data_IF_774942370998
#
_entry.id   IF_774942370998
#
_cell.length_a   1.000
_cell.length_b   1.000
_cell.length_c   1.000
_cell.angle_alpha   90.00
_cell.angle_beta   90.00
_cell.angle_gamma   90.00
#
_symmetry.space_group_name_H-M   'P 1'
#
loop_
_entity.id
_entity.type
_entity.pdbx_description
1 polymer ?
#
# COMPACT_ATOMS: atom_id res chain seq x y z
N UNK A 1 -28.57 4.73 -44.30
CA UNK A 1 -28.84 4.43 -42.77
C UNK A 1 -27.67 3.86 -42.31
N UNK A 2 -26.39 5.00 -42.03
CA UNK A 2 -25.97 5.54 -40.32
C UNK A 2 -25.24 4.33 -40.23
N UNK A 3 -23.79 4.53 -39.78
CA UNK A 3 -23.14 3.61 -39.17
C UNK A 3 -23.42 4.12 -37.66
N UNK A 4 -23.98 3.12 -37.26
CA UNK A 4 -23.73 3.09 -35.81
C UNK A 4 -22.95 3.49 -35.06
N UNK A 5 -22.63 4.46 -33.92
CA UNK A 5 -21.13 5.01 -33.37
C UNK A 5 -20.87 3.86 -32.80
N UNK A 6 -19.30 3.65 -32.81
CA UNK A 6 -18.82 3.13 -31.54
C UNK A 6 -18.70 3.48 -30.67
N UNK A 7 -19.47 2.64 -29.59
CA UNK A 7 -19.93 3.40 -28.35
C UNK A 7 -18.54 3.60 -27.33
N UNK A 8 -18.21 4.63 -26.69
CA UNK A 8 -17.23 4.86 -26.20
C UNK A 8 -17.21 4.69 -24.90
N UNK A 9 -16.68 3.15 -24.74
CA UNK A 9 -17.13 2.44 -23.58
C UNK A 9 -15.44 3.24 -22.96
N UNK A 10 -15.91 3.64 -21.46
CA UNK A 10 -14.89 3.86 -20.86
C UNK A 10 -13.84 3.11 -20.48
N UNK A 11 -12.97 3.35 -19.06
CA UNK A 11 -11.83 2.51 -19.27
C UNK A 11 -11.98 0.90 -18.65
N UNK A 12 -12.11 -0.14 -19.11
CA UNK A 12 -12.37 -1.42 -18.92
C UNK A 12 -11.74 -1.93 -17.33
N UNK A 13 -10.84 -1.03 -17.22
CA UNK A 13 -10.02 -1.60 -16.54
C UNK A 13 -8.77 -0.85 -15.53
N UNK A 14 -9.06 -0.85 -14.20
CA UNK A 14 -8.61 0.49 -12.86
C UNK A 14 -7.48 -0.65 -12.47
N UNK A 15 -6.42 0.04 -12.07
CA UNK A 15 -5.61 -0.18 -10.78
C UNK A 15 -5.53 1.04 -9.59
N UNK A 16 -6.09 0.14 -8.24
CA UNK A 16 -5.91 1.47 -7.25
C UNK A 16 -4.76 1.32 -6.40
N UNK A 17 -4.73 2.41 -6.14
CA UNK A 17 -3.39 3.20 -4.95
C UNK A 17 -4.59 3.30 -3.10
N UNK A 18 -3.97 1.92 -2.36
CA UNK A 18 -4.44 2.62 -0.81
C UNK A 18 -3.23 3.33 -0.52
N UNK A 19 -3.20 4.99 -0.11
CA UNK A 19 -2.93 5.46 0.80
C UNK A 19 -3.17 5.17 2.27
N UNK A 20 -2.17 5.16 2.98
CA UNK A 20 -2.99 4.78 4.67
C UNK A 20 -1.46 5.67 5.48
N UNK A 21 -2.50 6.16 6.37
CA UNK A 21 -1.46 6.76 8.18
C UNK A 21 -2.09 5.39 9.17
N UNK A 22 -0.90 4.64 9.33
CA UNK A 22 -1.17 3.63 10.02
C UNK A 22 -0.79 4.04 11.90
N UNK A 23 -0.36 5.06 11.64
CA UNK A 23 -0.16 5.82 13.28
C UNK A 23 1.09 4.77 13.89
N UNK A 24 1.92 4.24 13.74
CA UNK A 24 2.96 3.69 14.19
C UNK A 24 4.01 4.25 14.95
N UNK A 25 4.72 4.12 15.80
CA UNK A 25 5.38 5.09 16.74
C UNK A 25 6.57 6.18 15.89
N UNK A 26 6.80 5.45 14.89
CA UNK A 26 7.48 6.70 13.71
C UNK A 26 6.80 6.95 13.12
N UNK A 27 5.72 7.11 12.66
CA UNK A 27 5.38 8.51 12.68
C UNK A 27 4.70 10.18 13.54
N UNK A 28 5.04 9.83 14.63
CA UNK A 28 5.37 10.95 15.16
C UNK A 28 6.69 11.71 14.57
N UNK A 29 7.40 11.09 15.06
CA UNK A 29 8.83 11.64 14.29
C UNK A 29 8.58 12.59 12.78
N UNK A 30 8.02 11.86 12.05
CA UNK A 30 8.24 12.39 10.72
C UNK A 30 6.47 13.63 10.49
N UNK A 31 5.76 13.03 11.36
CA UNK A 31 4.90 14.50 11.39
C UNK A 31 4.91 15.61 11.94
N UNK A 32 6.00 16.03 12.29
CA UNK A 32 6.59 17.16 12.70
C UNK A 32 7.24 17.90 11.61
N UNK A 33 7.72 17.05 10.74
CA UNK A 33 8.43 18.03 9.30
C UNK A 33 7.46 17.84 8.21
N UNK A 34 6.51 16.69 7.93
CA UNK A 34 5.86 16.93 6.95
C UNK A 34 4.04 17.12 7.34
N UNK A 35 3.58 18.13 6.87
CA UNK A 35 2.35 18.28 6.81
C UNK A 35 1.45 17.07 6.03
N UNK A 36 2.10 15.66 5.70
CA UNK A 36 1.68 15.18 4.57
C UNK A 36 0.48 14.12 5.53
N UNK A 37 -0.68 13.94 4.37
CA UNK A 37 -1.74 13.02 5.67
C UNK A 37 -1.46 11.83 5.65
N UNK A 38 -1.00 10.70 4.48
CA UNK A 38 -0.36 9.44 4.69
C UNK A 38 0.88 9.50 4.56
N UNK A 39 1.41 8.69 5.47
CA UNK A 39 2.66 7.99 5.07
C UNK A 39 3.03 6.38 4.93
N UNK A 40 2.05 5.73 3.99
CA UNK A 40 2.09 4.70 3.26
C UNK A 40 1.70 4.56 1.99
N UNK A 41 1.72 3.92 1.05
CA UNK A 41 1.46 3.35 -0.52
C UNK A 41 1.45 1.95 -0.66
N UNK A 42 0.43 1.12 -0.82
CA UNK A 42 0.17 0.31 -1.51
C UNK A 42 -0.95 -0.03 -2.46
N UNK A 43 -0.53 -0.66 -3.41
CA UNK A 43 -0.95 -1.16 -4.77
C UNK A 43 -1.80 -2.64 -4.90
N UNK A 44 -3.10 -1.95 -5.84
CA UNK A 44 -4.37 -3.19 -5.59
C UNK A 44 -4.91 -3.28 -7.02
N UNK A 45 -5.00 -4.32 -7.28
CA UNK A 45 -5.66 -5.24 -8.70
C UNK A 45 -7.35 -4.93 -8.69
N UNK A 46 -7.86 -4.56 -7.64
CA UNK A 46 -9.44 -4.50 -7.70
C UNK A 46 -9.88 -3.94 -6.68
N UNK A 47 -10.95 -3.48 -6.12
CA UNK A 47 -11.60 -2.40 -5.46
C UNK A 47 -12.30 -2.80 -4.55
N UNK A 48 -12.25 -3.91 -4.40
CA UNK A 48 -12.38 -4.95 -2.85
C UNK A 48 -11.16 -5.34 -1.87
N UNK A 49 -10.31 -4.84 -2.52
CA UNK A 49 -8.74 -4.58 -1.79
C UNK A 49 -8.75 -5.84 -1.17
N UNK A 50 -8.77 -7.11 -2.03
CA UNK A 50 -8.80 -8.39 -1.83
C UNK A 50 -6.74 -8.72 -2.07
N UNK A 51 -5.99 -7.94 -2.69
CA UNK A 51 -5.00 -8.08 -2.97
C UNK A 51 -4.37 -6.38 -2.58
N UNK A 52 -3.53 -6.47 -1.26
CA UNK A 52 -2.46 -5.16 -1.55
C UNK A 52 -1.20 -5.42 -1.25
N UNK A 53 -0.27 -5.07 -2.40
CA UNK A 53 1.19 -5.07 -2.84
C UNK A 53 1.85 -3.73 -2.62
N UNK A 54 2.86 -3.74 -1.45
CA UNK A 54 3.93 -2.93 -1.19
C UNK A 54 5.18 -3.56 -0.99
N UNK A 55 6.32 -2.47 -0.58
CA UNK A 55 7.39 -3.31 0.19
C UNK A 55 7.17 -2.74 1.69
N UNK A 56 6.94 -3.40 2.24
CA UNK A 56 6.74 -3.47 3.74
C UNK A 56 7.75 -3.55 5.04
N UNK A 57 7.78 -3.66 5.89
CA UNK A 57 8.46 -4.18 7.18
C UNK A 57 8.09 -5.17 7.69
N UNK A 58 8.47 -6.86 8.21
CA UNK A 58 7.73 -7.79 8.81
C UNK A 58 7.87 -7.45 10.26
N UNK A 59 8.54 -6.88 10.68
CA UNK A 59 8.72 -6.20 11.96
C UNK A 59 8.87 -4.99 12.44
N UNK A 60 8.02 -4.55 13.25
CA UNK A 60 8.21 -2.87 13.86
C UNK A 60 9.45 -2.74 14.76
N UNK A 61 9.88 -4.13 15.34
CA UNK A 61 10.74 -3.63 16.17
C UNK A 61 12.21 -4.50 15.26
N UNK A 62 12.44 -4.93 14.65
CA UNK A 62 13.69 -4.72 13.74
C UNK A 62 13.42 -4.19 12.18
N UNK A 63 14.22 -2.68 11.90
CA UNK A 63 13.95 -2.00 10.66
C UNK A 63 14.62 -2.64 9.17
N UNK A 64 15.33 -4.28 9.89
CA UNK A 64 16.59 -4.96 8.70
C UNK A 64 15.34 -5.78 7.87
N UNK A 65 14.21 -5.55 7.97
CA UNK A 65 13.27 -6.95 8.05
C UNK A 65 12.65 -6.59 6.65
N UNK A 66 12.64 -5.55 5.57
CA UNK A 66 11.82 -5.58 4.94
C UNK A 66 11.95 -6.24 3.59
N UNK A 67 10.88 -6.00 2.56
CA UNK A 67 10.96 -6.66 1.23
C UNK A 67 9.53 -6.98 0.72
N UNK A 68 9.18 -7.46 -0.44
CA UNK A 68 7.92 -7.40 -0.96
C UNK A 68 6.70 -7.99 -0.27
N UNK A 69 5.98 -7.30 0.64
CA UNK A 69 4.79 -7.58 1.37
C UNK A 69 3.81 -7.89 0.27
N UNK A 70 2.75 -8.79 0.47
CA UNK A 70 1.36 -9.31 0.35
C UNK A 70 0.55 -8.55 1.53
N UNK A 71 0.08 -7.47 1.48
CA UNK A 71 -0.56 -6.91 3.04
C UNK A 71 -2.02 -7.45 3.15
N UNK A 72 -2.68 -7.49 3.92
CA UNK A 72 -4.02 -7.91 4.40
C UNK A 72 -4.55 -6.76 4.73
N UNK A 73 -5.47 -6.24 4.97
CA UNK A 73 -6.57 -5.79 5.38
C UNK A 73 -7.19 -5.67 6.59
N UNK A 74 -7.28 -7.13 6.67
CA UNK A 74 -8.08 -7.68 8.14
C UNK A 74 -7.11 -8.29 8.71
N UNK A 75 -6.06 -8.54 8.74
CA UNK A 75 -5.08 -9.30 9.23
C UNK A 75 -3.43 -7.69 9.03
N UNK A 76 -2.48 -8.48 10.53
CA UNK A 76 -1.27 -7.85 10.37
C UNK A 76 -1.47 -6.48 11.06
N UNK A 77 -0.89 -5.49 10.35
CA UNK A 77 -0.66 -3.76 10.53
C UNK A 77 -1.81 -2.96 10.91
N UNK A 78 -2.73 -3.86 9.89
CA UNK A 78 -4.21 -2.79 9.73
C UNK A 78 -5.04 -3.38 10.85
N UNK A 79 -4.79 -4.50 11.41
CA UNK A 79 -5.48 -5.12 12.71
C UNK A 79 -5.19 -4.80 13.97
N UNK A 80 -4.14 -4.14 14.44
CA UNK A 80 -3.27 -3.91 15.19
C UNK A 80 -3.55 -2.19 15.21
N UNK A 81 -4.03 -1.67 14.17
CA UNK A 81 -4.32 -0.15 14.27
C UNK A 81 -5.60 0.19 13.37
N UNK A 82 -7.04 -0.18 14.47
CA UNK A 82 -8.05 0.25 13.86
C UNK A 82 -8.67 1.46 13.34
N UNK A 83 -7.96 2.30 14.18
CA UNK A 83 -8.26 4.14 13.87
C UNK A 83 -7.43 4.28 12.45
N UNK A 84 -6.90 3.15 11.56
CA UNK A 84 -5.89 3.47 10.26
C UNK A 84 -7.04 4.57 8.95
N UNK A 85 -6.32 6.01 9.19
CA UNK A 85 -7.19 6.54 7.69
C UNK A 85 -6.47 6.26 6.58
N UNK A 86 -7.63 6.15 5.79
CA UNK A 86 -6.98 5.52 4.10
C UNK A 86 -7.17 6.90 3.36
N UNK A 87 -7.08 6.97 1.73
CA UNK A 87 -7.46 7.60 1.08
C UNK A 87 -7.60 6.26 -0.19
N UNK A 88 -8.28 6.00 -0.91
CA UNK A 88 -8.54 4.87 -2.53
C UNK A 88 -8.41 5.43 -2.99
N UNK A 89 -7.04 5.46 -4.55
CA UNK A 89 -7.35 6.22 -5.87
C UNK A 89 -7.24 5.13 -6.64
N UNK A 90 -8.20 5.65 -8.03
CA UNK A 90 -8.34 5.09 -9.02
C UNK A 90 -7.63 5.50 -10.13
N UNK A 91 -7.11 4.59 -10.60
CA UNK A 91 -6.27 4.97 -11.90
C UNK A 91 -6.86 4.20 -13.19
N UNK A 92 -7.27 4.34 -13.71
CA UNK A 92 -7.96 4.14 -14.96
C UNK A 92 -6.62 3.96 -15.95
N UNK A 93 -6.81 2.57 -16.72
CA UNK A 93 -5.80 2.04 -17.17
C UNK A 93 -6.10 1.32 -19.20
N UNK A 94 -5.12 0.85 -19.70
CA UNK A 94 -5.76 0.32 -20.52
C UNK A 94 -4.95 -1.56 -20.32
N UNK A 95 -6.25 -2.49 -20.92
CA UNK A 95 -5.52 -3.78 -20.97
C UNK A 95 -4.12 -4.08 -20.97
N UNK A 96 -3.38 -3.37 -21.67
CA UNK A 96 -2.26 -3.90 -21.82
C UNK A 96 -1.29 -3.45 -20.57
N UNK A 97 -1.76 -1.82 -20.16
CA UNK A 97 -1.08 -1.33 -18.92
C UNK A 97 -1.11 -2.44 -17.55
N UNK A 98 -2.50 -3.09 -17.56
CA UNK A 98 -3.00 -3.84 -16.54
C UNK A 98 -2.90 -5.29 -16.35
N UNK A 99 -2.22 -5.33 -17.63
CA UNK A 99 -1.51 -7.43 -17.75
C UNK A 99 -0.14 -7.08 -17.21
N UNK A 100 0.38 -5.70 -17.66
CA UNK A 100 2.30 -5.66 -17.61
C UNK A 100 2.05 -5.26 -15.64
N UNK A 101 1.39 -4.50 -15.05
CA UNK A 101 1.43 -4.93 -13.83
C UNK A 101 0.79 -5.99 -13.16
N UNK A 102 0.27 -6.64 -13.41
CA UNK A 102 -0.11 -8.14 -13.33
C UNK A 102 1.40 -8.93 -13.26
N UNK A 103 2.05 -9.00 -14.48
CA UNK A 103 3.31 -9.74 -15.02
C UNK A 103 4.13 -9.38 -13.66
N UNK A 104 4.82 -7.87 -13.58
CA UNK A 104 5.64 -7.19 -12.53
C UNK A 104 4.72 -7.74 -11.13
N UNK A 105 3.86 -7.42 -10.60
CA UNK A 105 3.57 -8.26 -9.53
C UNK A 105 3.72 -9.49 -8.92
N UNK A 106 3.84 -10.62 -10.26
CA UNK A 106 3.79 -11.92 -9.88
C UNK A 106 4.96 -12.46 -9.69
N UNK A 107 6.07 -11.20 -10.50
CA UNK A 107 7.47 -11.69 -10.61
C UNK A 107 8.16 -11.29 -9.42
N UNK A 108 7.90 -9.95 -8.67
CA UNK A 108 7.75 -10.25 -7.04
C UNK A 108 7.64 -10.82 -6.21
N UNK A 109 5.91 -11.73 -6.46
CA UNK A 109 5.77 -12.68 -5.36
C UNK A 109 6.73 -13.65 -5.90
N UNK A 110 7.05 -14.18 -6.81
CA UNK A 110 7.92 -15.68 -7.41
C UNK A 110 9.38 -15.35 -6.46
N UNK A 111 10.10 -14.31 -6.87
CA UNK A 111 11.26 -13.33 -6.18
C UNK A 111 11.19 -13.14 -4.69
N UNK A 112 10.19 -13.44 -3.60
CA UNK A 112 10.05 -12.47 -2.57
C UNK A 112 11.53 -13.07 -1.93
N UNK A 113 11.76 -13.77 -1.74
CA UNK A 113 13.06 -14.26 -1.10
C UNK A 113 14.25 -13.13 -1.47
N UNK A 114 14.77 -13.33 -2.70
CA UNK A 114 15.93 -12.68 -3.34
C UNK A 114 15.26 -11.18 -2.80
N UNK A 115 14.15 -10.54 -2.93
CA UNK A 115 14.27 -8.82 -2.58
C UNK A 115 14.08 -8.57 -1.75
N UNK A 116 14.37 -9.56 -0.45
CA UNK A 116 14.65 -8.96 1.16
C UNK A 116 16.15 -9.40 0.96
N UNK A 117 16.95 -9.77 0.22
CA UNK A 117 18.48 -9.79 0.21
C UNK A 117 19.07 -8.51 -0.42
N UNK A 118 18.17 -7.92 -1.09
CA UNK A 118 18.42 -6.75 -2.08
C UNK A 118 17.86 -5.28 -1.67
N UNK A 119 17.16 -5.75 -0.48
CA UNK A 119 16.84 -4.86 0.32
C UNK A 119 17.46 -4.47 1.60
N UNK A 120 17.91 -5.48 2.14
CA UNK A 120 19.19 -6.10 2.74
C UNK A 120 20.47 -4.82 2.66
N UNK A 121 20.72 -5.35 1.25
CA UNK A 121 22.18 -4.45 0.49
C UNK A 121 21.69 -3.42 0.17
N UNK A 122 20.14 -2.69 -0.22
CA UNK A 122 20.20 -1.08 -0.31
C UNK A 122 20.10 -0.24 0.97
N UNK A 123 20.07 -1.00 1.72
CA UNK A 123 19.60 0.10 3.33
C UNK A 123 21.55 -0.13 4.08
N UNK A 124 22.08 -1.47 3.58
CA UNK A 124 23.38 -0.87 3.87
C UNK A 124 24.34 0.02 3.26
N UNK A 125 24.09 0.07 1.57
CA UNK A 125 24.30 0.80 0.80
C UNK A 125 24.53 2.53 1.19
N UNK A 126 23.29 2.41 1.97
CA UNK A 126 22.12 4.08 2.30
C UNK A 126 22.66 4.80 3.40
N UNK A 127 23.06 3.29 4.45
CA UNK A 127 23.59 4.05 5.97
C UNK A 127 25.23 4.50 5.24
N UNK A 128 25.82 3.48 4.64
CA UNK A 128 27.47 4.12 5.01
C UNK A 128 27.30 5.25 3.84
N UNK A 129 26.59 6.11 3.48
CA UNK A 129 26.91 7.01 2.43
C UNK A 129 26.26 8.70 3.35
N UNK A 130 25.92 8.37 4.80
CA UNK A 130 25.38 8.92 5.43
C UNK A 130 24.18 9.79 4.99
N UNK A 131 23.47 9.22 4.42
CA UNK A 131 21.97 9.50 3.91
C UNK A 131 21.04 9.21 5.24
N UNK A 132 20.63 9.87 5.39
CA UNK A 132 19.27 9.50 6.40
C UNK A 132 18.32 8.64 5.53
N UNK A 133 18.05 7.15 5.71
CA UNK A 133 17.32 6.71 5.12
C UNK A 133 15.78 6.90 5.25
N UNK A 134 15.57 7.68 4.20
CA UNK A 134 13.81 8.28 3.81
C UNK A 134 13.36 7.12 3.53
N UNK A 135 13.16 6.52 4.60
CA UNK A 135 12.40 5.14 4.91
C UNK A 135 11.14 5.23 4.57
N UNK A 136 10.59 6.25 4.29
CA UNK A 136 8.91 6.55 3.95
C UNK A 136 8.80 6.49 3.12
N UNK A 137 9.80 6.26 1.43
CA UNK A 137 9.04 6.48 -0.08
C UNK A 137 9.49 4.97 -0.21
N UNK A 138 9.71 4.00 0.37
CA UNK A 138 9.78 2.57 -0.13
C UNK A 138 9.08 1.96 -0.64
N UNK A 139 7.98 2.08 -0.15
CA UNK A 139 6.27 1.43 -0.77
C UNK A 139 6.09 2.46 -2.15
N UNK A 140 6.33 4.02 -1.70
CA UNK A 140 5.29 4.50 -2.80
C UNK A 140 6.41 4.31 -4.38
N UNK A 141 7.81 4.30 -4.08
CA UNK A 141 8.55 3.79 -5.16
C UNK A 141 8.29 2.50 -5.71
N UNK A 142 7.91 1.71 -4.63
CA UNK A 142 7.38 0.26 -5.67
C UNK A 142 6.61 0.87 -6.62
N UNK A 143 5.14 1.31 -5.52
CA UNK A 143 4.26 1.69 -6.80
C UNK A 143 4.45 2.58 -7.52
N UNK A 144 5.17 3.61 -7.98
CA UNK A 144 5.68 4.22 -8.54
C UNK A 144 6.47 3.37 -9.83
N UNK A 145 7.50 2.73 -9.25
CA UNK A 145 8.43 2.05 -10.11
C UNK A 145 7.55 0.76 -11.50
N UNK A 146 6.16 -0.06 -9.99
CA UNK A 146 5.43 -0.63 -10.59
C UNK A 146 4.80 -0.02 -12.17
N UNK A 147 4.24 1.11 -11.61
CA UNK A 147 3.28 1.98 -12.93
C UNK A 147 4.15 2.02 -13.85
N UNK A 148 5.49 2.75 -13.61
CA UNK A 148 6.51 2.87 -14.89
C UNK A 148 6.93 1.87 -15.90
N UNK A 149 7.34 0.61 -14.90
CA UNK A 149 7.55 -0.45 -15.66
C UNK A 149 6.03 -0.94 -16.73
N UNK A 150 5.12 -0.78 -15.97
CA UNK A 150 3.85 -0.93 -16.59
C UNK A 150 3.29 -0.38 -18.09
N UNK A 151 4.58 1.03 -18.03
CA UNK A 151 4.04 1.81 -19.50
C UNK A 151 2.84 3.00 -18.92
N UNK A 152 2.99 3.08 -17.30
CA UNK A 152 2.25 4.42 -16.98
C UNK A 152 3.28 5.00 -16.39
N UNK A 153 3.04 6.65 -17.53
CA UNK A 153 4.39 7.26 -16.70
C UNK A 153 3.66 8.28 -16.15
N UNK A 154 3.37 8.96 -15.02
CA UNK A 154 3.15 9.68 -14.24
C UNK A 154 3.89 10.78 -13.62
N UNK A 155 4.99 10.81 -13.51
CA UNK A 155 5.91 11.78 -12.71
C UNK A 155 7.17 11.51 -13.81
N UNK A 156 8.14 12.89 -14.07
CA UNK A 156 9.26 13.11 -14.52
C UNK A 156 10.37 12.31 -13.91
N UNK A 157 10.07 12.71 -12.67
CA UNK A 157 11.00 12.48 -11.45
C UNK A 157 11.42 10.94 -11.05
N UNK A 158 12.36 10.32 -10.97
CA UNK A 158 12.78 9.35 -10.38
C UNK A 158 11.69 8.47 -9.49
N UNK A 159 11.87 7.23 -9.31
CA UNK A 159 10.31 6.58 -8.58
C UNK A 159 10.93 6.87 -7.00
N UNK A 160 12.00 6.85 -6.97
CA UNK A 160 12.90 7.18 -5.33
C UNK A 160 12.58 8.93 -5.33
N UNK A 161 12.59 9.63 -5.63
CA UNK A 161 11.76 10.80 -5.06
C UNK A 161 10.31 11.46 -5.33
N UNK A 162 9.11 9.71 -5.82
CA UNK A 162 7.90 9.90 -5.56
C UNK A 162 7.52 9.77 -4.13
N UNK A 163 6.37 10.41 -3.33
CA UNK A 163 6.09 10.47 -2.69
C UNK A 163 4.36 10.11 -2.34
N UNK A 164 4.04 10.08 -0.96
CA UNK A 164 2.40 9.51 -1.03
C UNK A 164 1.42 10.29 -1.29
N UNK A 165 1.76 11.77 -1.09
CA UNK A 165 1.35 12.77 -1.63
C UNK A 165 1.68 12.87 -2.64
N UNK A 166 2.51 12.79 -3.58
CA UNK A 166 2.55 12.93 -4.47
C UNK A 166 1.19 12.24 -6.11
N UNK A 167 0.63 10.96 -5.14
CA UNK A 167 -0.07 10.05 -5.20
C UNK A 167 -1.45 10.55 -5.47
N UNK A 168 -1.76 11.49 -4.43
CA UNK A 168 -3.08 12.25 -3.78
C UNK A 168 -3.15 13.43 -4.72
N UNK A 169 -1.86 13.89 -4.95
CA UNK A 169 -2.54 15.18 -5.48
C UNK A 169 -2.54 15.36 -6.64
N UNK A 170 -1.98 13.86 -7.74
CA UNK A 170 -1.73 13.55 -9.23
C UNK A 170 -3.36 13.77 -9.92
N UNK A 171 -3.01 14.43 -10.87
CA UNK A 171 -4.61 14.42 -11.49
C UNK A 171 -4.98 13.11 -12.06
N UNK A 172 -4.38 12.48 -12.64
CA UNK A 172 -4.66 11.02 -13.32
C UNK A 172 -5.27 10.42 -12.04
N UNK A 173 -5.47 10.16 -11.01
CA UNK A 173 -6.22 9.59 -9.87
C UNK A 173 -7.60 10.16 -9.68
N UNK A 174 -8.44 9.68 -9.62
CA UNK A 174 -10.16 9.71 -8.85
C UNK A 174 -9.46 9.55 -7.44
N UNK A 175 -10.16 10.15 -6.41
CA UNK A 175 -10.48 9.27 -5.00
C UNK A 175 -11.83 8.81 -4.74
N UNK A 176 -11.66 7.55 -4.93
CA UNK A 176 -12.92 6.63 -4.76
C UNK A 176 -13.42 7.04 -3.25
N UNK A 177 -12.17 6.81 -2.40
CA UNK A 177 -12.92 6.79 -0.80
C UNK A 177 -11.68 7.52 0.17
N UNK A 178 -12.07 8.32 1.02
CA UNK A 178 -11.22 8.69 1.64
C UNK A 178 -12.04 8.71 3.44
N UNK A 179 -11.56 8.16 4.19
CA UNK A 179 -12.25 7.95 5.43
C UNK A 179 -11.48 7.11 6.60
N UNK A 180 -11.78 6.33 7.75
CA UNK A 180 -11.37 4.98 8.47
C UNK A 180 -11.49 3.87 7.31
N UNK A 181 -9.98 3.21 7.38
CA UNK A 181 -10.02 2.05 6.67
C UNK A 181 -11.14 1.07 6.98
N UNK A 182 -11.74 0.85 8.26
CA UNK A 182 -12.24 -0.62 8.25
C UNK A 182 -14.05 0.29 8.03
N UNK A 183 -13.99 1.75 7.72
CA UNK A 183 -15.47 2.13 7.34
C UNK A 183 -15.56 1.75 5.70
N UNK A 184 -14.36 1.44 4.96
CA UNK A 184 -14.80 1.64 3.26
C UNK A 184 -16.02 -0.07 3.11
N UNK A 185 -17.15 0.66 2.15
CA UNK A 185 -17.88 -0.32 2.28
C UNK A 185 -18.07 -1.34 1.26
N UNK A 186 -16.64 -1.21 0.72
CA UNK A 186 -16.42 -2.80 -0.42
C UNK A 186 -15.39 -3.27 0.64
N UNK A 187 -14.84 -3.79 1.52
CA UNK A 187 -14.31 -4.50 2.63
C UNK A 187 -15.58 -5.68 2.97
N UNK A 188 -14.81 -7.10 3.18
CA UNK A 188 -15.70 -7.90 3.50
C UNK A 188 -16.39 -7.70 5.31
N UNK A 189 -17.19 -7.35 5.30
CA UNK A 189 -17.86 -7.65 6.34
C UNK A 189 -18.07 -8.77 7.43
N UNK A 190 -17.83 -9.93 6.89
CA UNK A 190 -17.49 -10.99 7.40
C UNK A 190 -16.88 -11.43 8.04
N UNK A 191 -15.66 -11.26 7.27
CA UNK A 191 -14.20 -10.68 7.92
C UNK A 191 -13.65 -9.87 9.12
N UNK A 192 -14.25 -9.00 8.85
CA UNK A 192 -14.46 -7.79 10.06
C UNK A 192 -14.91 -7.98 11.11
N UNK A 193 -16.04 -8.84 11.11
CA UNK A 193 -16.65 -9.06 12.27
C UNK A 193 -15.77 -10.44 12.56
N UNK A 194 -15.17 -11.22 12.18
CA UNK A 194 -14.59 -12.54 12.57
C UNK A 194 -13.37 -11.87 13.97
N UNK A 195 -12.73 -11.42 12.80
CA UNK A 195 -11.47 -10.48 13.48
C UNK A 195 -11.67 -9.96 14.83
N UNK A 196 -12.46 -8.86 14.91
CA UNK A 196 -13.06 -8.09 15.97
C UNK A 196 -13.74 -9.44 17.16
N UNK A 197 -13.74 -10.30 16.83
CA UNK A 197 -14.27 -11.06 17.60
C UNK A 197 -13.19 -12.11 18.17
N UNK A 198 -12.06 -11.83 17.27
CA UNK A 198 -11.12 -13.20 17.95
C UNK A 198 -10.41 -11.74 18.89
N UNK A 199 -10.10 -10.82 18.99
CA UNK A 199 -9.22 -9.94 19.16
C UNK A 199 -9.97 -9.42 20.36
N UNK A 200 -11.01 -9.48 20.91
CA UNK A 200 -12.04 -9.45 22.27
C UNK A 200 -11.45 -10.75 22.82
N UNK A 201 -11.58 -11.95 22.28
CA UNK A 201 -11.19 -13.11 23.04
C UNK A 201 -9.84 -13.04 23.57
N UNK A 202 -8.90 -12.73 23.19
CA UNK A 202 -7.79 -12.95 23.18
C UNK A 202 -7.06 -11.35 24.02
N UNK A 203 -7.93 -10.58 23.95
CA UNK A 203 -7.81 -9.75 25.36
C UNK A 203 -8.65 -10.49 26.91
N UNK A 204 -9.39 -10.77 26.57
CA UNK A 204 -10.32 -11.45 27.46
C UNK A 204 -9.12 -12.21 28.11
N UNK A 205 -8.68 -13.18 27.67
CA UNK A 205 -7.58 -14.48 28.38
C UNK A 205 -6.39 -13.21 29.20
N UNK A 206 -5.87 -12.52 28.02
CA UNK A 206 -5.13 -11.50 29.12
C UNK A 206 -5.05 -11.11 30.53
N UNK A 207 -6.32 -10.69 30.65
CA UNK A 207 -6.31 -9.99 31.74
C UNK A 207 -6.82 -10.79 32.64
N UNK A 208 -7.36 -12.14 32.68
CA UNK A 208 -7.61 -13.35 33.74
C UNK A 208 -6.38 -14.37 34.71
N UNK A 209 -5.23 -14.11 34.00
CA UNK A 209 -3.88 -14.65 34.35
C UNK A 209 -3.39 -14.15 35.31
N UNK A 210 -3.79 -13.63 36.65
CA UNK A 210 -3.71 -13.40 37.76
C UNK A 210 -3.86 -13.22 39.27
N UNK A 211 -4.18 -14.74 39.35
CA UNK A 211 -4.96 -15.36 40.65
C UNK A 211 -4.08 -16.75 40.87
N UNK A 212 -3.31 -17.20 41.27
CA UNK A 212 -2.97 -17.46 42.72
C UNK A 212 -1.19 -17.50 42.42
#
# INVERSE_FOLDING_TARGET
MIEAPEGNEGPRYSIYVLLTDTGTMFTRLIKRFTSAPYNHASLSLDAELNGLYSFGRKHAAKPWSGGFVEEDIYEGTYSYFPGTRCALLRLNVTEEQRAQTIRIIRSFQREKQMYRYNLIGLLGVVMKRGIEPKNAYFCSQFVSETLRSSGISLWEQPSTLVTPDDFYCHTAFELVYEGFLYDYPLLDGTRLVFERSRTVTNTSFQLGGKVV
#
